data_IF_012262945209
#
_entry.id   IF_012262945209
#
_cell.length_a   1.000
_cell.length_b   1.000
_cell.length_c   1.000
_cell.angle_alpha   90.00
_cell.angle_beta   90.00
_cell.angle_gamma   90.00
#
_symmetry.space_group_name_H-M   'P 1'
#
loop_
_entity.id
_entity.type
_entity.pdbx_description
1 polymer ?
#
# COMPACT_ATOMS: atom_id res chain seq x y z
N UNK A 1 7.63 -20.84 -10.02
CA UNK A 1 6.57 -21.73 -9.77
C UNK A 1 5.00 -21.32 -10.02
N UNK A 2 4.09 -20.53 -9.05
CA UNK A 2 3.16 -20.48 -9.30
C UNK A 2 2.91 -18.77 -9.83
N UNK A 3 4.26 -18.11 -9.04
CA UNK A 3 4.62 -16.53 -9.38
C UNK A 3 4.80 -16.59 -10.82
N UNK A 4 6.02 -17.48 -11.50
CA UNK A 4 6.51 -17.21 -12.73
C UNK A 4 5.18 -17.95 -13.33
N UNK A 5 4.51 -18.88 -13.22
CA UNK A 5 3.96 -18.94 -14.07
C UNK A 5 2.41 -17.76 -14.61
N UNK A 6 2.04 -17.33 -13.69
CA UNK A 6 1.07 -16.10 -13.58
C UNK A 6 1.73 -14.62 -14.30
N UNK A 7 3.05 -14.56 -14.50
CA UNK A 7 4.03 -13.63 -15.18
C UNK A 7 3.67 -14.46 -16.37
N UNK A 8 4.05 -15.70 -16.61
CA UNK A 8 3.94 -16.13 -18.20
C UNK A 8 2.62 -15.59 -19.04
N UNK A 9 1.84 -15.97 -18.47
CA UNK A 9 0.60 -16.04 -18.59
C UNK A 9 -0.09 -14.54 -18.62
N UNK A 10 0.55 -13.46 -17.93
CA UNK A 10 0.28 -12.38 -17.54
C UNK A 10 -1.16 -11.90 -17.03
N UNK A 11 -1.38 -12.65 -16.34
CA UNK A 11 -2.39 -12.96 -15.62
C UNK A 11 -3.06 -11.34 -14.49
N UNK A 12 -3.93 -10.90 -13.83
CA UNK A 12 -4.15 -9.72 -14.02
C UNK A 12 -4.84 -9.85 -12.32
N UNK A 13 -5.51 -11.06 -12.15
CA UNK A 13 -6.46 -11.40 -11.00
C UNK A 13 -5.95 -12.66 -10.70
N UNK A 14 -6.37 -12.83 -9.23
CA UNK A 14 -6.44 -14.17 -8.35
C UNK A 14 -6.70 -15.18 -9.29
N UNK A 15 -8.53 -14.91 -9.31
CA UNK A 15 -9.01 -16.19 -9.87
C UNK A 15 -8.01 -16.79 -11.29
N UNK A 16 -7.74 -16.08 -12.37
CA UNK A 16 -6.91 -16.35 -13.18
C UNK A 16 -5.59 -17.00 -13.07
N UNK A 17 -4.80 -17.09 -11.97
CA UNK A 17 -3.87 -17.57 -11.32
C UNK A 17 -4.15 -18.84 -11.10
N UNK A 18 -5.36 -18.70 -10.22
CA UNK A 18 -5.44 -20.09 -9.50
C UNK A 18 -6.30 -21.11 -10.41
N UNK A 19 -7.02 -20.47 -12.11
CA UNK A 19 -7.33 -21.61 -12.65
C UNK A 19 -6.41 -22.01 -13.69
N UNK A 20 -5.31 -21.52 -13.57
CA UNK A 20 -3.63 -21.74 -14.29
C UNK A 20 -3.41 -23.23 -14.46
N UNK A 21 -3.33 -23.91 -15.39
CA UNK A 21 -2.27 -25.28 -15.47
C UNK A 21 -1.49 -25.43 -14.78
N UNK A 22 -1.58 -26.39 -13.69
CA UNK A 22 -0.23 -26.40 -13.31
C UNK A 22 -0.22 -28.13 -12.99
N UNK A 23 0.77 -29.23 -13.57
CA UNK A 23 0.78 -30.43 -13.77
C UNK A 23 -0.40 -31.04 -14.35
N UNK A 24 -0.85 -31.85 -13.84
CA UNK A 24 -1.81 -32.64 -14.18
C UNK A 24 -3.22 -31.75 -13.71
N UNK A 25 -3.21 -31.02 -13.27
CA UNK A 25 -4.50 -30.52 -12.32
C UNK A 25 -4.41 -28.36 -12.85
N UNK A 26 -5.33 -27.68 -12.02
CA UNK A 26 -4.75 -26.14 -11.59
C UNK A 26 -4.06 -25.94 -10.33
N UNK A 27 -3.36 -24.76 -10.60
CA UNK A 27 -2.80 -24.61 -9.43
C UNK A 27 -3.96 -24.15 -8.29
N UNK A 28 -4.95 -23.52 -8.13
CA UNK A 28 -5.96 -24.18 -7.35
C UNK A 28 -5.81 -25.24 -6.68
N UNK A 29 -6.20 -26.42 -7.42
CA UNK A 29 -5.76 -27.92 -7.14
C UNK A 29 -4.44 -28.57 -6.38
N UNK A 30 -3.17 -27.59 -7.02
CA UNK A 30 -1.91 -28.00 -6.24
C UNK A 30 -1.52 -27.18 -4.69
N UNK A 31 -2.54 -26.00 -4.97
CA UNK A 31 -1.99 -25.63 -3.56
C UNK A 31 -3.16 -26.25 -2.49
N UNK A 32 -4.25 -27.00 -2.59
CA UNK A 32 -4.90 -27.96 -1.70
C UNK A 32 -3.98 -29.64 -1.38
N UNK A 33 -3.69 -29.96 -2.69
CA UNK A 33 -2.44 -31.17 -2.25
C UNK A 33 -1.20 -30.88 -1.77
N UNK A 34 -1.00 -29.60 -1.74
CA UNK A 34 0.12 -28.80 -0.97
C UNK A 34 -0.05 -29.00 0.62
N UNK A 35 -1.50 -28.62 1.20
CA UNK A 35 -1.80 -28.16 2.14
C UNK A 35 -1.99 -29.99 2.62
N UNK A 36 -2.49 -31.19 1.89
CA UNK A 36 -2.72 -31.89 2.38
C UNK A 36 -1.30 -32.89 2.77
N UNK A 37 -0.36 -33.05 1.98
CA UNK A 37 1.08 -33.28 2.05
C UNK A 37 1.77 -32.62 3.28
N UNK A 38 1.59 -31.36 3.17
CA UNK A 38 2.83 -30.94 4.84
C UNK A 38 1.41 -31.16 6.14
N UNK A 39 0.43 -31.19 5.86
CA UNK A 39 -0.66 -31.24 6.97
C UNK A 39 -0.82 -29.94 7.79
N UNK A 40 -0.68 -28.89 6.71
CA UNK A 40 -0.84 -27.76 7.26
C UNK A 40 -1.85 -27.03 6.16
N UNK A 41 -2.54 -26.42 6.68
CA UNK A 41 -3.68 -25.43 5.50
C UNK A 41 -2.78 -24.27 4.93
N UNK A 42 -2.77 -24.37 3.55
CA UNK A 42 -2.27 -23.47 3.07
C UNK A 42 -3.43 -22.92 1.78
N UNK A 43 -3.23 -21.47 1.35
CA UNK A 43 -4.65 -20.69 0.61
C UNK A 43 -3.43 -19.73 -0.33
N UNK A 44 -3.51 -19.64 -1.95
CA UNK A 44 -3.77 -18.74 -2.25
C UNK A 44 -4.13 -17.49 -2.23
N UNK A 45 -4.36 -16.04 -1.66
CA UNK A 45 -5.29 -15.47 -0.66
C UNK A 45 -4.76 -13.99 -1.74
N UNK A 46 -3.90 -13.92 -2.16
CA UNK A 46 -3.47 -12.48 -2.97
C UNK A 46 -2.76 -12.70 -3.88
N UNK A 47 -2.81 -11.95 -5.41
CA UNK A 47 -2.31 -11.71 -6.24
C UNK A 47 -2.36 -10.28 -6.77
N UNK A 48 -1.12 -9.42 -7.09
CA UNK A 48 -1.71 -8.37 -7.54
C UNK A 48 -0.55 -7.53 -8.45
N UNK A 49 -0.98 -6.84 -9.43
CA UNK A 49 -0.05 -6.61 -10.31
C UNK A 49 0.31 -5.20 -10.24
N UNK A 50 0.74 -4.57 -10.39
CA UNK A 50 1.39 -2.91 -10.47
C UNK A 50 1.95 -2.27 -12.10
N UNK A 51 1.29 -1.26 -12.68
CA UNK A 51 2.16 -0.77 -13.86
C UNK A 51 2.29 0.76 -13.39
N UNK A 52 3.46 1.42 -13.94
CA UNK A 52 4.00 2.76 -14.40
C UNK A 52 5.06 2.82 -14.89
N UNK A 53 5.69 3.64 -15.15
CA UNK A 53 6.72 4.16 -16.14
C UNK A 53 8.24 3.63 -14.76
N UNK A 54 8.14 3.79 -13.61
CA UNK A 54 9.44 3.05 -12.96
C UNK A 54 8.55 2.42 -11.90
N UNK A 55 9.02 1.31 -11.47
CA UNK A 55 8.71 0.38 -10.38
C UNK A 55 9.78 -0.37 -9.41
N UNK A 56 10.13 0.17 -8.21
CA UNK A 56 10.56 0.01 -7.33
C UNK A 56 10.21 -1.34 -6.14
N UNK A 57 11.00 -2.41 -6.33
CA UNK A 57 10.67 -3.46 -4.94
C UNK A 57 11.16 -3.75 -4.00
N UNK A 58 10.64 -3.79 -2.72
CA UNK A 58 11.41 -3.79 -1.72
C UNK A 58 11.19 -5.34 -0.64
N UNK A 59 11.90 -5.89 -0.72
CA UNK A 59 11.71 -7.08 -0.12
C UNK A 59 12.43 -7.13 1.38
N UNK A 60 11.67 -6.85 2.83
CA UNK A 60 11.61 -7.08 4.05
C UNK A 60 13.04 -7.97 4.00
N UNK A 61 14.14 -8.10 4.74
CA UNK A 61 15.29 -8.66 5.32
C UNK A 61 15.39 -10.18 4.24
N UNK A 62 14.72 -10.23 2.85
CA UNK A 62 14.69 -11.01 1.88
C UNK A 62 14.19 -12.07 2.39
N UNK A 63 13.00 -12.54 2.82
CA UNK A 63 12.35 -13.10 3.62
C UNK A 63 10.91 -13.76 3.12
N UNK A 64 10.35 -12.52 2.10
CA UNK A 64 9.14 -12.77 1.40
C UNK A 64 8.28 -12.50 2.76
N UNK A 65 8.36 -12.30 3.84
CA UNK A 65 7.03 -12.40 4.27
C UNK A 65 6.75 -10.87 4.27
N UNK A 66 7.12 -9.87 4.19
CA UNK A 66 6.82 -8.00 3.84
C UNK A 66 7.39 -7.64 2.34
N UNK A 67 6.62 -7.84 1.38
CA UNK A 67 7.25 -7.20 0.71
C UNK A 67 6.52 -6.01 -0.08
N UNK A 68 6.65 -5.19 -1.17
CA UNK A 68 6.01 -3.27 -1.36
C UNK A 68 6.38 -3.12 -2.80
N UNK A 69 5.40 -2.80 -3.54
CA UNK A 69 5.74 -2.58 -4.53
C UNK A 69 5.37 -1.03 -4.44
N UNK A 70 6.43 -0.37 -5.79
CA UNK A 70 5.43 1.69 -5.51
C UNK A 70 6.19 1.69 -7.14
N UNK A 71 4.81 2.57 -8.02
CA UNK A 71 5.34 2.57 -8.85
C UNK A 71 5.12 4.32 -9.38
N UNK A 72 5.81 4.95 -9.97
CA UNK A 72 6.39 5.92 -10.03
C UNK A 72 5.56 6.37 -11.01
N UNK A 73 5.52 7.93 -11.57
CA UNK A 73 4.83 8.41 -12.90
C UNK A 73 6.53 9.12 -14.13
N UNK A 74 7.54 8.57 -13.26
CA UNK A 74 8.61 8.94 -14.02
C UNK A 74 9.62 8.00 -13.69
N UNK A 75 11.02 8.20 -14.79
CA UNK A 75 12.17 7.12 -14.13
C UNK A 75 13.00 8.47 -13.47
N UNK A 76 13.43 7.95 -12.34
CA UNK A 76 14.32 7.91 -11.41
C UNK A 76 15.21 7.33 -11.11
N UNK A 77 16.39 7.80 -10.25
CA UNK A 77 17.60 7.12 -9.49
C UNK A 77 16.10 5.86 -8.52
N UNK A 78 17.42 4.85 -8.79
CA UNK A 78 16.91 3.32 -8.18
C UNK A 78 16.74 3.73 -6.94
N UNK A 79 17.39 4.43 -6.05
CA UNK A 79 17.48 4.95 -4.65
C UNK A 79 16.09 5.72 -4.18
N UNK A 80 15.73 6.63 -4.96
CA UNK A 80 14.26 6.69 -5.08
C UNK A 80 12.80 5.91 -4.76
N UNK A 81 12.71 5.28 -5.80
CA UNK A 81 11.86 4.37 -5.58
C UNK A 81 11.65 3.38 -4.75
N UNK A 82 13.21 3.00 -4.22
CA UNK A 82 13.62 1.77 -3.02
C UNK A 82 13.07 2.50 -2.21
N UNK A 83 13.70 3.64 -1.56
CA UNK A 83 13.53 4.43 -0.21
C UNK A 83 11.76 4.53 -0.05
N UNK A 84 11.15 4.70 -1.31
CA UNK A 84 10.01 4.89 -1.17
C UNK A 84 9.34 3.54 -0.77
N UNK A 85 9.71 2.17 -1.11
CA UNK A 85 9.25 1.32 -0.98
C UNK A 85 9.60 0.53 0.55
N UNK A 86 10.29 1.13 0.81
CA UNK A 86 10.87 1.10 2.15
C UNK A 86 9.77 1.89 3.18
N UNK A 87 9.52 2.57 2.89
CA UNK A 87 8.77 3.62 3.79
C UNK A 87 7.52 3.08 3.68
N UNK A 88 6.74 2.60 2.64
CA UNK A 88 5.10 1.80 2.67
C UNK A 88 5.76 0.55 3.83
N UNK A 89 7.01 0.14 3.61
CA UNK A 89 6.41 -1.72 4.21
C UNK A 89 6.65 -0.71 5.73
N UNK A 90 7.34 0.25 5.98
CA UNK A 90 7.54 0.53 7.49
C UNK A 90 6.31 1.25 7.82
N UNK A 91 5.58 2.15 7.28
CA UNK A 91 4.56 3.25 7.56
C UNK A 91 3.54 2.74 7.23
N UNK A 92 3.23 0.98 6.28
CA UNK A 92 1.71 0.81 5.81
C UNK A 92 0.88 2.03 5.66
N UNK A 93 1.14 2.94 4.80
CA UNK A 93 0.06 4.33 4.32
C UNK A 93 -1.13 3.20 3.74
N UNK A 94 -2.23 3.92 3.70
CA UNK A 94 -3.63 3.47 3.23
C UNK A 94 -3.84 4.02 2.16
N UNK A 95 -3.46 4.98 1.93
CA UNK A 95 -3.78 5.86 0.56
C UNK A 95 -2.02 6.38 -0.24
N UNK A 96 -2.46 6.83 -1.56
CA UNK A 96 -1.13 7.55 -1.80
C UNK A 96 -1.20 9.28 -1.58
N UNK A 97 -2.33 9.51 -1.53
CA UNK A 97 -2.85 11.03 -0.73
C UNK A 97 -4.05 11.31 -0.38
N UNK A 98 -4.76 12.83 -0.23
CA UNK A 98 -5.81 13.10 0.33
C UNK A 98 -6.95 12.53 -0.58
N UNK A 99 -6.47 12.42 -1.70
CA UNK A 99 -7.86 12.35 -2.89
C UNK A 99 -8.02 11.18 -3.22
N UNK A 100 -7.50 9.97 -2.89
CA UNK A 100 -7.53 8.26 -2.99
C UNK A 100 -7.77 7.87 -1.69
N UNK A 101 -8.11 8.93 -0.41
CA UNK A 101 -8.72 7.98 0.57
C UNK A 101 -9.87 7.50 0.79
N UNK A 102 -10.11 6.43 1.22
CA UNK A 102 -11.25 5.77 1.34
C UNK A 102 -12.19 6.51 2.07
N UNK A 103 -13.51 6.94 1.10
CA UNK A 103 -14.49 8.59 1.43
C UNK A 103 -15.21 8.09 2.68
N UNK A 104 -15.64 6.62 2.81
CA UNK A 104 -16.59 6.24 3.80
C UNK A 104 -15.65 6.22 5.41
N UNK A 105 -14.41 5.80 5.23
CA UNK A 105 -13.80 6.03 6.44
C UNK A 105 -13.47 6.78 6.63
N UNK A 106 -13.33 8.23 6.04
CA UNK A 106 -13.48 9.86 6.37
C UNK A 106 -14.05 9.48 6.90
N UNK A 107 -15.53 10.02 6.54
CA UNK A 107 -16.67 9.90 6.62
C UNK A 107 -16.99 9.80 8.38
N UNK A 108 -16.67 8.42 8.84
CA UNK A 108 -16.82 8.10 9.69
C UNK A 108 -15.63 8.28 10.38
N UNK A 109 -14.27 9.00 10.35
CA UNK A 109 -13.25 9.19 11.22
C UNK A 109 -13.64 10.88 11.37
N UNK A 110 -13.90 11.46 10.53
CA UNK A 110 -14.79 12.78 10.83
C UNK A 110 -15.84 12.84 11.90
N UNK A 111 -16.72 12.17 11.71
CA UNK A 111 -17.54 11.72 12.98
C UNK A 111 -16.82 11.38 14.43
N UNK A 112 -16.54 10.19 14.59
CA UNK A 112 -15.72 10.06 15.56
C UNK A 112 -14.88 10.88 16.05
N UNK A 113 -14.23 11.73 15.46
CA UNK A 113 -13.79 13.14 15.92
C UNK A 113 -14.40 14.58 16.31
N UNK A 114 -15.69 14.55 16.00
CA UNK A 114 -17.02 15.40 16.49
C UNK A 114 -17.39 14.76 17.53
N UNK A 115 -17.61 13.84 18.05
CA UNK A 115 -18.04 12.87 18.97
C UNK A 115 -17.18 13.68 20.05
N UNK A 116 -16.33 12.86 20.13
CA UNK A 116 -15.02 13.08 21.09
C UNK A 116 -14.96 14.39 21.75
N UNK A 117 -15.36 15.27 20.37
CA UNK A 117 -14.95 16.56 21.08
C UNK A 117 -16.30 17.21 21.60
N UNK A 118 -17.38 17.21 21.02
CA UNK A 118 -18.33 17.00 22.36
C UNK A 118 -18.73 16.04 23.54
N UNK A 119 -17.86 15.23 23.74
CA UNK A 119 -17.46 14.63 24.88
C UNK A 119 -16.98 14.90 25.95
N UNK A 120 -15.73 15.78 25.24
CA UNK A 120 -14.76 16.58 25.61
C UNK A 120 -15.34 18.26 25.90
N UNK A 121 -16.37 18.39 25.72
CA UNK A 121 -16.97 19.22 26.20
C UNK A 121 -16.87 20.80 25.40
N UNK A 122 -15.96 20.90 24.32
CA UNK A 122 -15.77 21.46 23.27
C UNK A 122 -16.95 22.69 23.03
N UNK A 123 -16.51 23.65 22.89
CA UNK A 123 -18.04 24.35 21.93
C UNK A 123 -18.63 23.76 20.70
N UNK A 124 -19.86 23.75 20.27
CA UNK A 124 -20.13 23.48 18.74
C UNK A 124 -19.78 23.96 17.47
N UNK A 125 -19.54 25.32 17.70
CA UNK A 125 -18.62 26.56 16.81
C UNK A 125 -16.88 26.09 16.43
N UNK A 126 -16.73 25.00 17.36
CA UNK A 126 -15.23 24.50 17.71
C UNK A 126 -15.02 23.26 17.05
N UNK A 127 -16.14 22.61 17.42
CA UNK A 127 -16.23 21.18 16.67
C UNK A 127 -15.78 20.50 15.37
N UNK A 128 -16.38 21.61 14.22
CA UNK A 128 -15.87 21.26 12.80
C UNK A 128 -14.45 21.63 12.68
N UNK A 129 -13.88 22.51 13.23
CA UNK A 129 -12.34 22.93 13.49
C UNK A 129 -11.60 21.89 14.00
N UNK A 130 -11.80 21.35 15.17
CA UNK A 130 -11.10 20.65 15.88
C UNK A 130 -11.50 18.92 14.80
N UNK A 131 -12.64 18.63 14.08
CA UNK A 131 -11.91 17.30 13.52
C UNK A 131 -11.51 17.64 12.38
N UNK A 132 -11.40 18.73 11.48
CA UNK A 132 -10.93 19.11 10.48
C UNK A 132 -9.34 18.92 10.68
N UNK A 133 -8.77 19.46 12.33
CA UNK A 133 -7.52 19.46 12.44
C UNK A 133 -6.95 18.11 12.85
N UNK A 134 -8.24 17.20 13.45
CA UNK A 134 -8.05 15.37 13.33
C UNK A 134 -7.53 14.75 12.28
N UNK A 135 -8.13 15.23 11.15
CA UNK A 135 -8.23 14.59 9.73
C UNK A 135 -7.08 15.31 9.48
N UNK A 136 -6.55 16.17 9.07
CA UNK A 136 -5.24 16.76 8.68
C UNK A 136 -3.92 15.70 9.25
N UNK A 137 -4.07 15.21 10.72
CA UNK A 137 -3.24 14.84 11.48
C UNK A 137 -3.12 13.39 11.08
N UNK A 138 -4.45 12.69 11.00
CA UNK A 138 -4.43 11.28 10.19
C UNK A 138 -4.40 11.28 8.74
N UNK A 139 -4.45 11.85 7.65
CA UNK A 139 -3.45 12.53 6.66
C UNK A 139 -2.25 12.25 6.55
N UNK A 140 -1.47 13.18 7.53
CA UNK A 140 -0.29 13.13 7.98
C UNK A 140 0.80 11.29 8.27
N UNK A 141 -0.53 10.89 8.61
CA UNK A 141 0.23 9.40 9.45
C UNK A 141 -0.09 8.57 8.35
N UNK A 142 -1.53 8.85 7.65
CA UNK A 142 -1.84 7.57 6.52
C UNK A 142 -1.58 7.19 4.86
N UNK A 143 -1.28 9.03 4.51
CA UNK A 143 -1.31 9.30 3.48
C UNK A 143 0.26 9.44 2.76
N UNK A 144 0.69 8.38 2.17
CA UNK A 144 1.86 8.08 1.86
C UNK A 144 3.18 9.53 1.32
N UNK A 145 2.23 10.38 0.51
CA UNK A 145 3.05 11.64 -0.20
C UNK A 145 3.11 12.52 1.01
N UNK A 146 2.62 12.24 2.19
CA UNK A 146 2.44 13.09 3.37
C UNK A 146 2.97 13.08 4.59
N UNK A 147 3.30 11.74 4.69
CA UNK A 147 3.93 10.91 5.89
C UNK A 147 5.33 11.81 5.79
N UNK A 148 6.08 12.09 7.30
CA UNK A 148 7.31 11.85 7.67
C UNK A 148 8.17 11.06 6.89
N UNK A 149 9.27 11.36 6.25
CA UNK A 149 10.34 10.62 5.19
C UNK A 149 10.95 9.80 6.04
N UNK A 150 11.01 8.41 6.31
CA UNK A 150 11.70 7.60 7.89
C UNK A 150 13.46 7.90 7.30
N UNK A 151 13.96 8.42 6.91
CA UNK A 151 15.74 8.00 6.77
C UNK A 151 15.38 10.45 6.96
N UNK A 152 14.49 11.04 6.92
CA UNK A 152 14.70 12.35 7.08
C UNK A 152 13.27 12.74 7.54
N UNK A 153 12.79 12.66 9.26
CA UNK A 153 11.53 12.75 9.63
C UNK A 153 11.01 14.81 9.21
N UNK A 154 12.16 15.59 9.19
CA UNK A 154 12.03 16.57 8.81
C UNK A 154 11.47 17.28 7.30
N UNK A 155 11.01 16.27 5.88
CA UNK A 155 10.62 16.74 5.05
C UNK A 155 9.63 15.17 4.95
N UNK A 156 8.95 15.97 3.95
CA UNK A 156 7.36 14.54 3.58
C UNK A 156 7.88 13.72 2.09
N UNK A 157 7.32 12.43 2.02
CA UNK A 157 7.80 11.14 1.62
C UNK A 157 7.90 12.64 -0.66
N UNK A 158 6.62 13.22 0.00
CA UNK A 158 6.14 14.11 -1.56
C UNK A 158 7.35 15.01 -1.99
N UNK A 159 8.36 15.46 -0.58
CA UNK A 159 9.09 16.46 -0.81
C UNK A 159 10.36 15.72 -1.15
N UNK A 160 10.80 14.65 -0.59
CA UNK A 160 11.94 13.75 -0.80
C UNK A 160 11.90 13.38 -2.30
N UNK A 161 10.67 13.19 -3.21
CA UNK A 161 10.61 12.57 -4.55
C UNK A 161 10.86 13.78 -5.21
N UNK A 162 10.41 15.03 -4.55
CA UNK A 162 10.60 16.41 -5.87
C UNK A 162 12.26 16.50 -5.78
N UNK A 163 13.07 15.77 -4.43
CA UNK A 163 14.35 16.03 -4.93
C UNK A 163 15.32 15.04 -6.62
N UNK A 164 14.43 14.26 -6.83
CA UNK A 164 14.44 13.25 -8.08
C UNK A 164 14.34 14.46 -9.18
N UNK A 165 12.64 14.80 -9.02
CA UNK A 165 12.10 15.44 -10.27
C UNK A 165 11.06 16.25 -9.72
N UNK A 166 10.98 17.54 -9.69
CA UNK A 166 9.59 18.75 -9.77
C UNK A 166 8.55 17.74 -9.91
N UNK A 167 8.02 16.99 -10.48
CA UNK A 167 6.73 16.38 -10.81
C UNK A 167 6.89 15.32 -10.72
N UNK A 168 7.89 14.41 -9.80
CA UNK A 168 7.83 13.57 -9.48
C UNK A 168 6.50 13.06 -8.69
N UNK A 169 5.81 11.62 -9.17
CA UNK A 169 4.81 11.38 -7.73
C UNK A 169 4.45 9.93 -7.77
N UNK A 170 4.12 9.17 -6.80
CA UNK A 170 3.80 7.71 -6.82
C UNK A 170 2.49 7.68 -7.37
N UNK A 171 2.32 6.79 -8.46
CA UNK A 171 1.15 6.48 -9.14
C UNK A 171 -0.27 5.27 -8.33
N UNK A 172 1.02 4.15 -7.68
CA UNK A 172 0.17 3.03 -7.24
C UNK A 172 1.36 2.51 -6.14
N UNK A 173 1.04 2.14 -5.27
CA UNK A 173 1.32 1.14 -4.75
C UNK A 173 0.87 -0.45 -4.30
N UNK A 174 1.83 -1.51 -3.44
CA UNK A 174 1.25 -2.57 -2.95
C UNK A 174 2.02 -2.96 -2.23
N UNK A 175 1.71 -3.22 -0.61
CA UNK A 175 1.77 -4.03 0.30
C UNK A 175 1.70 -5.61 0.35
N UNK A 176 2.29 -6.35 0.60
CA UNK A 176 1.68 -7.81 0.95
C UNK A 176 2.61 -8.54 2.93
#
# INVERSE_FOLDING_TARGET
DILDLAVANKCKALDEVKALPMGKATVADAVVDRSGITGEKMELDGYMVIEGEDIAVYNHQNKNQLCTMVALNKKVAEEYGHAVAMQIAAMNPRSIDESDYPADVLAKEKEIAADKARQEGKPENMIEKIATGRLNKLFKEECLLKQAFIQNDKISVADYLKGADKDCTVTAFKRF
#
